data_IF_407285210953
#
_entry.id   IF_407285210953
#
_cell.length_a   1.000
_cell.length_b   1.000
_cell.length_c   1.000
_cell.angle_alpha   90.00
_cell.angle_beta   90.00
_cell.angle_gamma   90.00
#
_symmetry.space_group_name_H-M   'P 1'
#
loop_
_entity.id
_entity.type
_entity.pdbx_description
1 polymer ?
#
# COMPACT_ATOMS: atom_id res chain seq x y z
N UNK A 1 -17.53 7.12 53.49
CA UNK A 1 -18.16 7.20 52.64
C UNK A 1 -18.44 7.50 51.59
N UNK A 2 -17.73 6.37 50.52
CA UNK A 2 -17.36 7.18 49.10
C UNK A 2 -18.62 7.57 48.49
N UNK A 3 -18.76 8.96 48.62
CA UNK A 3 -19.92 9.66 47.47
C UNK A 3 -19.37 9.21 45.86
N UNK A 4 -20.48 8.25 46.22
CA UNK A 4 -20.50 7.54 44.46
C UNK A 4 -21.12 8.49 43.27
N UNK A 5 -20.71 9.14 43.05
CA UNK A 5 -20.48 10.20 42.02
C UNK A 5 -21.71 10.48 40.51
N UNK A 6 -22.84 10.96 40.85
CA UNK A 6 -23.94 10.40 39.57
C UNK A 6 -23.48 10.72 38.05
N UNK A 7 -23.29 9.59 37.55
CA UNK A 7 -22.96 9.72 36.00
C UNK A 7 -23.77 10.48 34.93
N UNK A 8 -23.49 10.57 34.28
CA UNK A 8 -24.14 11.65 33.10
C UNK A 8 -23.90 11.07 31.78
N UNK A 9 -24.75 10.51 31.22
CA UNK A 9 -24.57 10.75 29.79
C UNK A 9 -24.99 11.48 29.04
N UNK A 10 -23.63 12.32 28.28
CA UNK A 10 -23.74 13.35 28.01
C UNK A 10 -24.61 13.25 26.54
N UNK A 11 -25.14 12.26 25.77
CA UNK A 11 -25.71 11.98 25.08
C UNK A 11 -27.38 12.10 25.42
N UNK A 12 -27.89 11.59 26.27
CA UNK A 12 -28.97 11.72 26.80
C UNK A 12 -29.19 13.32 27.12
N UNK A 13 -28.67 13.86 27.61
CA UNK A 13 -28.32 15.11 28.12
C UNK A 13 -27.96 16.17 26.88
N UNK A 14 -27.97 15.76 26.05
CA UNK A 14 -27.57 16.66 24.29
C UNK A 14 -28.99 16.26 23.69
N UNK A 15 -29.89 15.10 24.13
CA UNK A 15 -30.91 14.66 23.27
C UNK A 15 -32.17 15.83 23.94
N UNK A 16 -31.74 16.00 25.36
CA UNK A 16 -33.14 16.10 26.05
C UNK A 16 -32.88 17.92 25.97
N UNK A 17 -31.66 18.77 25.39
CA UNK A 17 -31.27 20.04 25.32
C UNK A 17 -31.24 20.44 26.65
N UNK A 18 -30.78 19.99 27.53
CA UNK A 18 -30.70 20.39 28.99
C UNK A 18 -29.11 20.28 29.21
N UNK A 19 -28.55 21.56 30.24
CA UNK A 19 -27.40 21.99 30.77
C UNK A 19 -26.71 20.70 31.19
N UNK A 20 -25.79 20.39 31.10
CA UNK A 20 -24.65 19.21 32.30
C UNK A 20 -23.88 19.71 33.08
N UNK A 21 -24.49 19.19 34.23
CA UNK A 21 -23.94 19.51 35.55
C UNK A 21 -22.16 19.45 35.92
N UNK A 22 -21.77 20.32 36.73
CA UNK A 22 -20.49 19.78 37.38
C UNK A 22 -20.17 19.11 38.07
N UNK A 23 -19.34 19.24 38.14
CA UNK A 23 -18.80 17.88 39.51
C UNK A 23 -19.02 16.31 39.06
N UNK A 24 -19.41 15.89 38.29
CA UNK A 24 -20.29 14.93 38.04
C UNK A 24 -19.22 13.68 37.56
N UNK A 25 -19.37 12.55 37.17
CA UNK A 25 -19.32 11.43 36.13
C UNK A 25 -19.78 11.93 34.85
N UNK A 26 -18.69 11.78 33.74
CA UNK A 26 -19.36 12.00 32.06
C UNK A 26 -18.76 10.71 31.39
N UNK A 27 -20.01 9.96 30.94
CA UNK A 27 -20.17 8.96 30.36
C UNK A 27 -20.59 9.68 28.87
N UNK A 28 -19.59 9.15 27.88
CA UNK A 28 -20.08 9.20 26.25
C UNK A 28 -19.34 8.13 25.63
N UNK A 29 -19.93 8.34 24.05
CA UNK A 29 -19.84 7.37 23.34
C UNK A 29 -18.28 7.47 22.76
N UNK A 30 -17.16 6.70 21.94
CA UNK A 30 -16.29 6.90 21.21
C UNK A 30 -16.24 5.49 20.40
N UNK A 31 -17.68 5.76 19.34
CA UNK A 31 -17.70 5.25 18.16
C UNK A 31 -18.84 4.13 18.89
N UNK A 32 -18.13 2.44 19.26
CA UNK A 32 -19.15 1.56 19.97
C UNK A 32 -18.72 1.43 21.58
N UNK A 33 -17.70 2.46 22.28
CA UNK A 33 -16.95 2.19 22.97
C UNK A 33 -17.73 2.83 23.96
N UNK A 34 -18.38 2.70 25.07
CA UNK A 34 -18.52 3.78 26.06
C UNK A 34 -17.15 3.77 27.32
N UNK A 35 -17.36 5.28 27.60
CA UNK A 35 -16.14 5.73 28.65
C UNK A 35 -16.58 6.89 29.44
N UNK A 36 -16.45 6.32 30.74
CA UNK A 36 -17.07 7.46 31.84
C UNK A 36 -15.76 8.15 32.63
N UNK A 37 -15.55 9.12 32.28
CA UNK A 37 -14.48 10.24 33.04
C UNK A 37 -15.12 10.98 34.57
N UNK A 38 -13.89 11.52 34.97
CA UNK A 38 -14.04 12.23 36.43
C UNK A 38 -13.97 13.65 36.05
N UNK A 39 -13.11 14.00 35.17
CA UNK A 39 -12.89 15.52 34.50
C UNK A 39 -13.72 16.10 33.56
N UNK A 40 -14.14 17.04 33.91
CA UNK A 40 -14.83 18.42 33.15
C UNK A 40 -14.15 18.26 31.63
N UNK A 41 -13.03 18.58 31.47
CA UNK A 41 -12.09 18.47 30.57
C UNK A 41 -11.64 17.67 30.06
N UNK A 42 -10.80 16.99 29.01
CA UNK A 42 -9.89 15.98 28.07
C UNK A 42 -9.44 16.82 26.57
N UNK A 43 -8.31 15.76 26.73
CA UNK A 43 -8.20 15.63 25.49
C UNK A 43 -7.88 15.32 24.24
N UNK A 44 -7.94 15.70 23.51
CA UNK A 44 -8.21 14.19 22.10
C UNK A 44 -7.41 13.08 22.44
N UNK A 45 -6.14 13.01 22.68
CA UNK A 45 -5.14 12.06 23.05
C UNK A 45 -6.01 11.35 23.58
N UNK A 46 -5.94 11.27 25.44
CA UNK A 46 -6.88 11.21 26.17
C UNK A 46 -8.10 10.23 26.02
N UNK A 47 -9.24 10.97 25.12
CA UNK A 47 -10.21 10.05 24.56
C UNK A 47 -9.65 8.82 23.31
N UNK A 48 -8.86 9.46 22.65
CA UNK A 48 -8.55 8.12 21.81
C UNK A 48 -7.86 6.96 22.82
N UNK A 49 -6.79 7.09 23.92
CA UNK A 49 -6.64 5.93 24.33
C UNK A 49 -7.65 5.40 25.58
N UNK A 50 -8.60 5.80 25.77
CA UNK A 50 -9.49 5.40 26.66
C UNK A 50 -10.42 5.06 26.18
N UNK A 51 -11.01 5.26 24.27
CA UNK A 51 -11.17 4.53 23.47
C UNK A 51 -9.85 3.10 22.73
N UNK A 52 -9.42 2.70 23.70
CA UNK A 52 -8.20 1.42 22.94
C UNK A 52 -7.68 1.93 21.73
N UNK A 53 -7.77 3.80 21.27
CA UNK A 53 -6.86 3.50 20.49
C UNK A 53 -5.78 4.42 20.40
N UNK A 54 -4.99 3.77 19.27
CA UNK A 54 -3.88 4.70 19.26
C UNK A 54 -3.73 6.18 18.54
N UNK A 55 -3.38 7.25 19.65
CA UNK A 55 -3.78 8.69 19.22
C UNK A 55 -2.77 9.29 17.62
N UNK A 56 -1.78 7.98 16.90
CA UNK A 56 -1.58 8.74 15.79
C UNK A 56 -1.85 7.96 14.61
N UNK A 57 -2.87 6.85 15.14
CA UNK A 57 -3.16 6.06 13.96
C UNK A 57 -4.67 6.53 13.59
N UNK A 58 -5.63 7.72 14.64
CA UNK A 58 -6.98 8.04 14.39
C UNK A 58 -7.06 9.44 14.46
N UNK A 59 -8.31 9.98 13.45
CA UNK A 59 -8.55 11.07 13.74
C UNK A 59 -9.67 11.12 14.25
N UNK A 60 -9.93 12.15 15.74
CA UNK A 60 -10.98 12.36 16.48
C UNK A 60 -12.01 13.82 16.06
N UNK A 61 -13.05 13.04 15.90
CA UNK A 61 -14.60 14.27 15.18
C UNK A 61 -15.30 13.94 16.58
N UNK A 62 -15.83 15.54 16.91
CA UNK A 62 -16.95 15.19 17.99
C UNK A 62 -18.02 15.53 17.26
N UNK A 63 -19.11 15.00 17.33
CA UNK A 63 -20.77 15.56 17.08
C UNK A 63 -21.45 16.16 17.84
N UNK A 64 -21.45 17.32 18.02
CA UNK A 64 -22.41 18.74 18.87
C UNK A 64 -23.14 18.80 18.19
N UNK A 65 -24.61 19.28 18.56
CA UNK A 65 -25.64 19.88 17.77
C UNK A 65 -25.74 19.39 16.73
N UNK A 66 -25.39 18.26 16.23
CA UNK A 66 -25.71 17.46 14.93
C UNK A 66 -24.38 17.99 14.00
N UNK A 67 -23.87 18.85 14.61
CA UNK A 67 -22.08 19.28 13.71
C UNK A 67 -21.40 18.23 13.94
N UNK A 68 -20.74 17.76 13.18
CA UNK A 68 -19.21 17.13 13.47
C UNK A 68 -17.98 18.12 12.93
N UNK A 69 -17.32 18.43 14.21
CA UNK A 69 -16.11 19.31 14.28
C UNK A 69 -14.86 18.29 14.56
N UNK A 70 -13.47 18.60 13.86
CA UNK A 70 -12.40 17.70 14.59
C UNK A 70 -11.79 18.16 15.70
N UNK A 71 -10.96 17.15 16.41
CA UNK A 71 -10.07 17.45 17.70
C UNK A 71 -8.92 17.22 17.59
N UNK A 72 -7.90 18.20 17.53
CA UNK A 72 -6.67 17.88 17.49
C UNK A 72 -6.15 17.09 18.62
N UNK A 73 -5.19 16.43 18.64
CA UNK A 73 -4.73 15.79 19.95
C UNK A 73 -4.77 15.99 20.49
N UNK A 74 -4.22 17.69 21.36
CA UNK A 74 -3.66 18.57 22.30
C UNK A 74 -5.30 18.96 22.47
N UNK A 75 -5.74 19.21 21.46
CA UNK A 75 -7.00 20.27 21.49
C UNK A 75 -7.83 19.89 23.00
N UNK A 76 -8.17 20.64 24.16
CA UNK A 76 -9.36 20.72 25.26
C UNK A 76 -10.48 20.48 24.69
N UNK A 77 -11.33 19.34 25.26
CA UNK A 77 -12.61 19.40 25.16
C UNK A 77 -13.44 19.48 26.32
N UNK A 78 -14.11 20.14 26.53
CA UNK A 78 -15.27 20.62 27.79
C UNK A 78 -16.22 19.67 27.49
N UNK A 79 -16.37 18.96 28.67
CA UNK A 79 -17.65 18.19 28.91
C UNK A 79 -18.69 18.56 29.02
N UNK A 80 -18.66 19.64 29.80
CA UNK A 80 -19.98 20.41 30.30
C UNK A 80 -20.60 21.30 29.14
N UNK A 81 -20.15 21.46 27.94
CA UNK A 81 -20.49 21.81 26.99
C UNK A 81 -21.74 21.68 26.44
N UNK A 82 -22.84 21.76 26.44
CA UNK A 82 -24.05 21.10 26.48
C UNK A 82 -24.24 21.08 24.83
N UNK A 83 -24.55 19.89 24.67
CA UNK A 83 -25.25 18.96 23.37
C UNK A 83 -24.09 18.47 22.67
N UNK A 84 -22.93 17.83 23.65
CA UNK A 84 -22.18 16.92 23.21
C UNK A 84 -22.74 15.80 22.95
N UNK A 85 -22.97 14.95 21.88
CA UNK A 85 -23.89 13.95 21.38
C UNK A 85 -22.77 12.38 21.34
N UNK A 86 -21.71 12.26 20.75
CA UNK A 86 -20.38 11.34 20.30
C UNK A 86 -19.39 11.75 20.21
N UNK A 87 -18.41 10.96 20.13
CA UNK A 87 -17.40 10.74 19.51
C UNK A 87 -17.02 10.07 18.72
N UNK A 88 -16.66 10.03 17.48
CA UNK A 88 -16.08 9.66 16.05
C UNK A 88 -14.37 9.45 15.95
N UNK A 89 -14.41 8.04 15.69
CA UNK A 89 -12.93 7.88 15.21
C UNK A 89 -12.55 7.67 13.79
N UNK A 90 -11.94 8.21 12.97
CA UNK A 90 -11.49 7.83 11.60
C UNK A 90 -10.33 7.37 11.48
N UNK A 91 -9.82 6.18 10.91
CA UNK A 91 -8.35 5.50 10.96
C UNK A 91 -7.62 6.79 10.33
N UNK A 92 -6.46 7.35 10.61
CA UNK A 92 -5.72 8.17 10.33
C UNK A 92 -4.46 7.68 9.39
N UNK A 93 -4.75 6.49 8.90
CA UNK A 93 -3.84 5.57 8.28
C UNK A 93 -4.28 6.68 6.92
N UNK A 94 -2.89 7.68 6.50
CA UNK A 94 -2.60 8.60 5.68
C UNK A 94 -1.96 7.46 5.16
N UNK A 95 -2.64 6.83 3.86
CA UNK A 95 -2.68 5.86 2.84
C UNK A 95 -1.84 6.71 1.49
N UNK A 96 -0.69 7.49 1.93
CA UNK A 96 -0.16 7.32 0.75
C UNK A 96 0.33 6.13 0.61
N UNK A 97 -0.39 5.48 -0.36
CA UNK A 97 -0.50 3.97 -0.32
C UNK A 97 0.39 3.33 0.55
N UNK A 98 -0.17 2.52 0.94
CA UNK A 98 0.74 1.11 1.92
C UNK A 98 1.69 0.33 0.60
N UNK A 99 2.83 0.76 0.41
CA UNK A 99 3.17 -0.38 -0.64
C UNK A 99 3.23 -1.63 -0.82
N UNK A 100 2.49 -1.98 -1.44
CA UNK A 100 2.35 -3.09 -0.94
C UNK A 100 3.36 -4.38 -0.94
N UNK A 101 3.40 -4.51 0.97
CA UNK A 101 4.11 -5.60 1.38
C UNK A 101 5.30 -6.34 0.43
N UNK A 102 6.13 -6.16 -0.16
CA UNK A 102 6.69 -6.48 -1.76
C UNK A 102 7.12 -8.17 -0.90
N UNK A 103 6.68 -9.08 -1.72
CA UNK A 103 6.33 -10.23 -1.75
C UNK A 103 8.09 -11.22 -1.82
N UNK A 104 8.24 -11.54 -0.49
CA UNK A 104 9.96 -12.46 -0.71
C UNK A 104 9.57 -13.93 -0.45
N UNK A 105 8.72 -14.64 -1.70
CA UNK A 105 8.05 -16.21 -1.50
C UNK A 105 9.54 -16.93 -1.09
N UNK A 106 10.63 -17.06 -2.49
CA UNK A 106 11.92 -17.51 -2.26
C UNK A 106 12.98 -16.48 -2.60
N UNK A 107 14.05 -17.46 -2.08
CA UNK A 107 15.68 -16.54 -2.13
C UNK A 107 16.15 -16.68 -3.64
N UNK A 108 16.86 -15.42 -3.89
CA UNK A 108 17.70 -15.56 -5.25
C UNK A 108 19.01 -15.70 -5.02
N UNK A 109 19.55 -15.71 -5.84
CA UNK A 109 21.46 -15.78 -5.98
C UNK A 109 21.65 -14.64 -5.78
N UNK A 110 23.00 -14.76 -5.28
CA UNK A 110 23.67 -13.85 -4.85
C UNK A 110 24.07 -12.60 -5.71
N UNK A 111 24.43 -12.96 -7.07
CA UNK A 111 24.34 -11.87 -8.31
C UNK A 111 22.95 -11.35 -8.32
N UNK A 112 22.09 -12.10 -8.47
CA UNK A 112 20.81 -11.52 -9.32
C UNK A 112 20.20 -10.76 -7.78
N UNK A 113 20.51 -10.74 -6.35
CA UNK A 113 20.42 -9.51 -5.43
C UNK A 113 21.02 -8.49 -5.53
N UNK A 114 22.85 -8.62 -6.07
CA UNK A 114 23.42 -7.29 -6.39
C UNK A 114 22.70 -6.60 -7.61
N UNK A 115 22.39 -7.60 -8.24
CA UNK A 115 21.84 -6.70 -9.40
C UNK A 115 20.31 -5.64 -9.28
N UNK A 116 19.47 -6.24 -8.65
CA UNK A 116 18.38 -5.88 -8.16
C UNK A 116 18.32 -4.84 -7.21
N UNK A 117 19.85 -4.60 -6.21
CA UNK A 117 19.62 -3.51 -5.32
C UNK A 117 20.45 -2.24 -6.33
N UNK A 118 21.43 -2.98 -7.41
CA UNK A 118 21.88 -2.09 -8.02
C UNK A 118 20.87 -1.17 -8.83
N UNK A 119 19.64 -1.69 -8.80
CA UNK A 119 18.86 -0.92 -9.61
C UNK A 119 18.00 0.51 -8.60
N UNK A 120 18.24 0.00 -7.46
CA UNK A 120 17.23 0.83 -6.55
C UNK A 120 15.89 0.82 -6.99
N UNK A 121 15.28 -0.12 -7.08
CA UNK A 121 14.18 0.01 -7.79
C UNK A 121 13.28 -1.08 -6.63
N UNK A 122 11.74 -1.35 -6.77
CA UNK A 122 11.31 -1.95 -5.67
C UNK A 122 11.28 -3.33 -6.65
N UNK A 123 11.27 -4.61 -5.24
CA UNK A 123 11.45 -6.05 -6.58
C UNK A 123 10.39 -7.05 -5.47
N UNK A 124 9.99 -7.98 -5.96
CA UNK A 124 9.45 -8.99 -4.95
C UNK A 124 9.89 -10.29 -5.83
N UNK A 125 9.65 -11.75 -5.05
CA UNK A 125 9.43 -12.73 -5.17
C UNK A 125 8.27 -13.69 -5.44
N UNK A 126 7.89 -14.04 -6.57
CA UNK A 126 6.21 -14.86 -6.24
C UNK A 126 6.26 -16.28 -6.58
N UNK A 127 5.89 -16.94 -5.63
CA UNK A 127 5.94 -18.65 -5.92
C UNK A 127 4.56 -18.56 -6.36
N UNK A 128 4.33 -18.84 -7.83
CA UNK A 128 2.70 -18.88 -7.98
C UNK A 128 2.76 -20.26 -8.30
N UNK A 129 3.62 -21.25 -8.54
CA UNK A 129 3.05 -22.56 -8.05
C UNK A 129 4.52 -23.41 -7.85
N UNK A 130 4.40 -24.79 -7.72
CA UNK A 130 5.70 -25.46 -7.36
C UNK A 130 6.35 -25.81 -8.59
N UNK A 131 6.41 -25.32 -9.71
CA UNK A 131 7.87 -25.40 -10.75
C UNK A 131 7.76 -23.84 -11.35
N UNK A 132 7.05 -22.80 -10.83
CA UNK A 132 6.53 -21.61 -11.59
C UNK A 132 7.25 -20.49 -10.38
N UNK A 133 8.17 -19.91 -10.85
CA UNK A 133 8.69 -18.85 -9.97
C UNK A 133 8.91 -17.60 -10.87
N UNK A 134 8.48 -16.07 -10.15
CA UNK A 134 8.48 -14.76 -10.85
C UNK A 134 9.12 -13.96 -10.02
N UNK A 135 10.10 -13.13 -10.85
CA UNK A 135 10.37 -11.75 -10.10
C UNK A 135 10.04 -11.01 -10.61
N UNK A 136 9.65 -10.09 -9.75
CA UNK A 136 8.83 -8.86 -10.63
C UNK A 136 9.54 -7.49 -10.06
N UNK A 137 9.63 -6.85 -10.85
CA UNK A 137 10.72 -5.45 -10.51
C UNK A 137 9.84 -4.07 -10.92
N UNK A 138 9.42 -3.64 -10.55
CA UNK A 138 8.42 -2.07 -10.31
C UNK A 138 9.22 -1.05 -10.36
N UNK A 139 8.00 -0.46 -11.35
CA UNK A 139 8.71 0.84 -11.75
C UNK A 139 10.23 1.46 -12.84
N UNK A 140 9.99 -0.08 -13.82
CA UNK A 140 11.26 -0.32 -14.77
C UNK A 140 10.99 0.62 -15.58
N UNK A 141 12.16 1.50 -15.65
CA UNK A 141 12.25 2.68 -17.11
C UNK A 141 12.20 2.02 -17.86
N UNK A 142 11.43 2.84 -18.97
CA UNK A 142 11.48 2.37 -20.61
C UNK A 142 12.08 3.46 -21.71
N UNK A 143 12.44 3.33 -22.40
CA UNK A 143 12.91 4.77 -23.55
C UNK A 143 11.85 5.68 -23.83
N UNK A 144 12.48 7.01 -23.99
CA UNK A 144 11.70 7.86 -24.81
C UNK A 144 11.09 6.97 -26.16
N UNK A 145 9.86 7.21 -26.24
CA UNK A 145 9.01 6.56 -27.58
C UNK A 145 7.98 5.59 -27.21
N UNK A 146 7.51 5.49 -25.83
CA UNK A 146 6.13 4.78 -25.55
C UNK A 146 5.71 5.76 -25.08
N UNK A 147 4.26 5.08 -24.87
CA UNK A 147 2.87 5.40 -24.88
C UNK A 147 3.12 5.90 -22.87
N UNK A 148 4.05 5.54 -21.64
CA UNK A 148 4.74 5.92 -20.27
C UNK A 148 6.09 5.31 -20.69
N UNK A 149 6.50 6.14 -19.39
CA UNK A 149 8.12 6.46 -18.78
C UNK A 149 8.58 5.10 -18.16
N UNK A 150 7.78 4.60 -17.50
CA UNK A 150 7.91 3.30 -16.34
C UNK A 150 6.76 2.14 -16.65
N UNK A 151 6.89 1.39 -16.23
CA UNK A 151 6.56 -0.24 -16.49
C UNK A 151 6.78 -1.16 -15.36
N UNK A 152 5.90 -1.54 -14.65
CA UNK A 152 6.25 -3.03 -13.87
C UNK A 152 6.78 -3.94 -15.35
N UNK A 153 7.16 -4.81 -14.34
CA UNK A 153 8.06 -6.13 -15.27
C UNK A 153 8.57 -7.66 -14.45
N UNK A 154 7.89 -8.29 -15.14
CA UNK A 154 8.42 -10.16 -14.24
C UNK A 154 9.09 -10.92 -15.51
N UNK A 155 9.80 -11.18 -15.02
CA UNK A 155 10.23 -12.49 -15.74
C UNK A 155 10.13 -13.87 -14.89
N UNK A 156 9.94 -15.13 -15.17
CA UNK A 156 9.59 -16.23 -14.83
C UNK A 156 11.07 -16.77 -14.90
N UNK A 157 11.46 -17.28 -13.44
CA UNK A 157 12.66 -18.23 -13.34
C UNK A 157 12.30 -19.50 -13.49
N UNK A 158 12.98 -20.04 -14.24
CA UNK A 158 12.90 -21.44 -14.94
C UNK A 158 13.40 -22.64 -13.96
N UNK A 159 13.03 -23.56 -13.85
CA UNK A 159 13.33 -24.57 -12.94
C UNK A 159 14.87 -25.20 -13.11
N UNK A 160 16.07 -25.24 -12.76
CA UNK A 160 17.54 -25.44 -12.16
C UNK A 160 17.71 -23.99 -13.37
N UNK A 161 17.12 -22.15 -13.00
CA UNK A 161 17.70 -21.20 -13.30
C UNK A 161 19.21 -21.39 -12.16
N UNK A 162 20.73 -20.82 -12.97
CA UNK A 162 20.14 -20.12 -13.82
C UNK A 162 21.09 -21.53 -14.69
N UNK A 163 21.28 -22.45 -14.73
CA UNK A 163 21.77 -23.56 -15.66
C UNK A 163 20.25 -23.76 -17.04
N UNK A 164 19.25 -23.29 -16.52
CA UNK A 164 18.78 -23.03 -17.91
C UNK A 164 18.05 -21.39 -17.67
N UNK A 165 17.80 -21.16 -19.30
CA UNK A 165 17.83 -19.65 -19.39
C UNK A 165 15.97 -19.04 -19.19
N UNK A 166 16.13 -17.82 -18.88
CA UNK A 166 15.04 -17.00 -19.24
C UNK A 166 14.97 -16.30 -20.37
N UNK A 167 13.71 -16.43 -20.98
CA UNK A 167 13.37 -16.24 -22.42
C UNK A 167 12.15 -15.29 -22.42
N UNK A 168 11.36 -14.70 -20.91
CA UNK A 168 10.48 -13.75 -21.56
C UNK A 168 10.06 -12.51 -20.88
N UNK A 169 9.90 -11.42 -21.06
CA UNK A 169 9.51 -10.41 -20.53
C UNK A 169 7.99 -10.16 -20.23
N UNK A 170 7.38 -9.82 -19.37
CA UNK A 170 6.13 -9.16 -19.11
C UNK A 170 5.42 -8.18 -18.84
N UNK A 171 5.14 -7.13 -19.27
CA UNK A 171 5.14 -6.15 -18.82
C UNK A 171 3.86 -5.24 -18.78
N UNK A 172 3.45 -4.48 -17.18
CA UNK A 172 2.41 -3.85 -16.98
C UNK A 172 2.83 -2.06 -16.34
N UNK A 173 1.97 -1.14 -17.26
CA UNK A 173 0.94 -1.34 -18.34
C UNK A 173 1.58 -1.18 -19.38
N UNK A 174 0.72 -2.34 -20.40
CA UNK A 174 0.99 -2.83 -21.58
C UNK A 174 2.01 -1.03 -22.54
N UNK A 175 2.59 -1.75 -23.01
CA UNK A 175 3.45 -0.53 -24.13
C UNK A 175 3.11 -0.70 -25.25
N UNK A 176 2.96 0.80 -25.68
CA UNK A 176 2.56 1.14 -27.06
C UNK A 176 3.64 2.45 -27.58
N UNK A 177 3.97 2.03 -28.69
CA UNK A 177 5.10 2.91 -29.45
C UNK A 177 3.95 4.42 -29.55
N UNK A 178 4.49 5.94 -29.59
CA UNK A 178 4.21 7.18 -29.46
C UNK A 178 3.73 7.12 -31.17
N UNK A 179 4.32 6.56 -32.22
CA UNK A 179 4.62 6.51 -33.47
C UNK A 179 3.26 5.59 -34.05
N UNK A 180 2.42 5.20 -33.21
CA UNK A 180 1.28 4.19 -33.70
C UNK A 180 1.81 2.89 -34.46
N UNK A 181 3.41 2.71 -34.40
CA UNK A 181 3.33 1.27 -35.13
C UNK A 181 3.39 0.01 -34.72
N UNK A 182 2.74 -0.86 -35.12
CA UNK A 182 2.58 -2.38 -34.25
C UNK A 182 3.88 -2.43 -33.77
N UNK A 183 3.83 -2.92 -32.47
CA UNK A 183 4.82 -4.15 -31.89
C UNK A 183 4.48 -5.46 -32.09
N UNK A 184 5.50 -6.03 -33.00
CA UNK A 184 5.03 -7.41 -33.27
C UNK A 184 5.31 -8.15 -31.96
N UNK A 185 4.79 -9.40 -31.84
CA UNK A 185 4.90 -10.73 -31.92
C UNK A 185 4.50 -11.01 -29.68
N UNK A 186 3.24 -9.93 -29.88
CA UNK A 186 2.66 -9.68 -28.27
C UNK A 186 1.73 -10.75 -28.21
N UNK A 187 1.53 -11.11 -26.77
CA UNK A 187 0.40 -12.19 -25.99
C UNK A 187 0.28 -11.49 -25.20
N UNK A 188 -1.19 -11.76 -24.62
CA UNK A 188 -1.35 -11.51 -22.73
C UNK A 188 -1.37 -13.12 -22.03
N UNK A 189 -0.68 -12.52 -20.90
CA UNK A 189 -0.44 -13.13 -19.31
C UNK A 189 -1.33 -13.07 -18.69
N UNK A 190 -1.63 -13.57 -17.74
CA UNK A 190 -2.84 -13.00 -16.44
C UNK A 190 -1.92 -13.72 -15.54
N UNK A 191 -1.40 -12.62 -14.26
CA UNK A 191 -0.89 -13.00 -13.25
C UNK A 191 -0.95 -11.89 -12.04
N UNK A 192 -1.46 -12.15 -10.94
CA UNK A 192 -1.75 -11.73 -9.40
C UNK A 192 -3.35 -10.98 -9.87
N UNK A 193 -4.25 -11.93 -10.61
CA UNK A 193 -5.36 -11.16 -11.28
C UNK A 193 -5.21 -9.86 -12.07
N UNK A 194 -4.03 -9.72 -12.82
CA UNK A 194 -4.05 -8.32 -13.98
C UNK A 194 -3.43 -8.91 -15.06
N UNK A 195 -3.57 -8.52 -16.17
CA UNK A 195 -3.23 -8.69 -17.68
C UNK A 195 -2.03 -8.18 -18.09
N UNK A 196 -0.92 -9.14 -18.43
CA UNK A 196 0.53 -8.14 -18.60
C UNK A 196 0.25 -8.48 -20.19
N UNK A 197 1.31 -7.86 -20.92
CA UNK A 197 1.81 -7.87 -22.18
C UNK A 197 3.11 -8.54 -22.20
N UNK A 198 2.88 -9.45 -22.31
CA UNK A 198 3.88 -10.72 -22.92
C UNK A 198 4.61 -10.56 -24.02
N UNK A 199 6.18 -9.88 -24.03
CA UNK A 199 7.35 -10.05 -25.07
C UNK A 199 7.98 -11.45 -25.24
N UNK A 200 7.81 -12.07 -26.26
CA UNK A 200 8.33 -13.36 -26.69
C UNK A 200 9.84 -12.91 -27.45
N UNK A 201 11.05 -12.76 -26.94
CA UNK A 201 11.92 -12.58 -28.04
C UNK A 201 13.38 -13.41 -28.03
N UNK A 202 13.16 -15.04 -28.64
CA UNK A 202 13.54 -15.93 -28.66
C UNK A 202 15.64 -15.60 -28.37
N UNK A 203 16.01 -16.00 -27.84
CA UNK A 203 17.50 -15.60 -28.28
C UNK A 203 18.01 -16.53 -29.75
N UNK A 204 18.80 -15.66 -29.90
CA UNK A 204 19.42 -16.91 -31.31
C UNK A 204 20.79 -17.36 -31.23
N UNK A 205 21.49 -18.22 -32.25
CA UNK A 205 22.86 -18.75 -31.67
C UNK A 205 23.80 -17.81 -31.35
N UNK A 206 24.06 -16.13 -31.79
CA UNK A 206 24.59 -14.89 -31.29
C UNK A 206 24.27 -14.63 -29.68
N UNK A 207 23.05 -14.79 -29.29
CA UNK A 207 22.77 -14.56 -27.88
C UNK A 207 22.47 -15.73 -27.05
N UNK A 208 22.80 -17.09 -27.08
CA UNK A 208 22.73 -18.06 -26.79
C UNK A 208 22.72 -17.91 -25.24
N UNK A 209 22.09 -18.33 -24.23
CA UNK A 209 22.40 -18.10 -22.45
C UNK A 209 23.48 -19.32 -22.53
N UNK A 210 24.59 -18.67 -21.28
CA UNK A 210 25.87 -19.59 -20.99
C UNK A 210 26.05 -19.60 -19.97
N UNK A 211 25.88 -20.88 -19.75
CA UNK A 211 25.68 -21.44 -18.26
C UNK A 211 26.81 -21.08 -17.16
N UNK A 212 26.66 -20.68 -16.35
CA UNK A 212 27.60 -19.36 -15.42
C UNK A 212 28.14 -18.36 -15.74
N UNK A 213 27.89 -18.06 -16.79
CA UNK A 213 28.00 -16.51 -17.25
C UNK A 213 26.37 -15.52 -17.20
N UNK A 214 25.48 -16.03 -17.81
CA UNK A 214 24.40 -15.60 -18.01
C UNK A 214 23.45 -15.42 -16.78
N UNK A 215 22.77 -14.23 -16.07
CA UNK A 215 21.77 -14.56 -15.16
C UNK A 215 20.73 -13.32 -15.34
N UNK A 216 20.42 -12.93 -14.47
CA UNK A 216 19.09 -11.60 -14.44
C UNK A 216 19.42 -10.86 -14.80
N UNK A 217 20.75 -10.33 -14.71
CA UNK A 217 21.27 -8.60 -14.96
C UNK A 217 21.07 -8.87 -16.65
N UNK A 218 22.04 -9.79 -17.06
CA UNK A 218 22.27 -9.95 -18.69
C UNK A 218 20.98 -10.12 -19.40
N UNK A 219 19.96 -11.22 -19.06
CA UNK A 219 18.72 -10.76 -19.27
C UNK A 219 17.77 -9.39 -19.68
N UNK A 220 17.97 -9.04 -17.82
CA UNK A 220 17.27 -7.57 -18.04
C UNK A 220 18.13 -6.52 -18.96
N UNK A 221 19.51 -6.80 -19.46
CA UNK A 221 20.00 -6.02 -20.44
C UNK A 221 19.52 -6.23 -21.50
N UNK A 222 19.41 -7.79 -22.40
CA UNK A 222 18.28 -8.07 -23.20
C UNK A 222 17.36 -7.30 -23.72
N UNK A 223 16.36 -7.58 -22.52
CA UNK A 223 14.80 -6.98 -22.11
C UNK A 223 14.85 -5.44 -22.54
N UNK A 224 16.15 -4.51 -22.19
CA UNK A 224 16.53 -2.71 -22.44
C UNK A 224 16.81 -3.04 -23.81
N UNK A 225 17.71 -3.29 -24.55
CA UNK A 225 18.09 -3.70 -25.90
C UNK A 225 16.59 -4.11 -26.60
N UNK A 226 15.87 -4.47 -26.20
CA UNK A 226 14.44 -5.28 -27.19
C UNK A 226 13.73 -3.92 -27.08
N UNK A 227 13.60 -2.99 -25.44
CA UNK A 227 12.90 -1.73 -25.53
C UNK A 227 12.85 -0.72 -26.94
N UNK A 228 14.93 -0.69 -27.24
CA UNK A 228 15.25 0.21 -27.54
C UNK A 228 15.26 0.00 -29.48
N UNK A 229 15.48 -1.53 -29.38
CA UNK A 229 15.28 -2.16 -31.25
C UNK A 229 14.23 -1.67 -31.45
N UNK A 230 13.31 -2.31 -30.96
CA UNK A 230 11.32 -2.16 -31.30
C UNK A 230 11.18 -0.88 -32.01
N UNK A 231 12.15 0.19 -31.19
CA UNK A 231 11.60 1.80 -31.45
C UNK A 231 12.51 2.19 -32.47
N UNK A 232 13.36 1.44 -33.08
CA UNK A 232 13.80 1.47 -34.74
C UNK A 232 13.19 0.91 -35.88
N UNK A 233 12.75 -0.10 -35.63
CA UNK A 233 11.67 -0.52 -36.34
C UNK A 233 10.62 0.67 -37.24
#
# INVERSE_FOLDING_TARGET
MSNEKEVIDLAEYAKADKPVPKEKHYKFRVDKTEITVSQETITGREILTLAGKNPQNFILQQKIKGQVIRIGLDDIVDLTVPGVERFMTIPNEVTEGEAPTMRTQFELLQEDLEYLESLGLPWETVQDDVQTRRLVIHGFPVPVGYNVDKVDVFVYLPPNYPDVQIDMAYFLPNLARKDQKPIGALSEAVADGQTWQRWSRHRNESSKWRIGEDNLRTHMTLVSDWLEQELTK
#
